data_IF_119605792563
#
_entry.id   IF_119605792563
#
_cell.length_a   1.000
_cell.length_b   1.000
_cell.length_c   1.000
_cell.angle_alpha   90.00
_cell.angle_beta   90.00
_cell.angle_gamma   90.00
#
_symmetry.space_group_name_H-M   'P 1'
#
loop_
_entity.id
_entity.type
_entity.pdbx_description
1 polymer ?
#
# COMPACT_ATOMS: atom_id res chain seq x y z
N UNK A 1 59.17 50.92 -38.97
CA UNK A 1 58.00 51.75 -38.99
C UNK A 1 57.21 51.20 -39.01
N UNK A 2 56.49 50.76 -37.90
CA UNK A 2 55.06 50.32 -37.66
C UNK A 2 54.86 48.88 -37.80
N UNK A 3 53.63 47.82 -37.58
CA UNK A 3 53.35 47.70 -35.36
C UNK A 3 52.20 46.64 -35.83
N UNK A 4 51.86 46.31 -34.72
CA UNK A 4 50.57 45.28 -34.44
C UNK A 4 49.97 44.36 -35.27
N UNK A 5 50.38 43.13 -34.63
CA UNK A 5 49.50 42.28 -33.74
C UNK A 5 48.09 42.10 -34.41
N UNK A 6 47.92 40.73 -33.86
CA UNK A 6 46.72 39.59 -33.53
C UNK A 6 45.90 38.15 -33.82
N UNK A 7 46.57 37.56 -32.83
CA UNK A 7 45.33 36.64 -32.20
C UNK A 7 44.85 35.39 -33.13
N UNK A 8 45.29 34.64 -33.17
CA UNK A 8 44.62 33.04 -32.85
C UNK A 8 42.91 33.18 -32.69
N UNK A 9 42.16 32.18 -34.31
CA UNK A 9 40.82 31.82 -33.94
C UNK A 9 40.74 29.98 -33.98
N UNK A 10 40.66 29.41 -33.04
CA UNK A 10 40.75 28.10 -33.18
C UNK A 10 39.03 27.91 -32.56
N UNK A 11 38.34 27.61 -33.84
CA UNK A 11 36.83 27.64 -33.39
C UNK A 11 36.89 25.81 -33.41
N UNK A 12 36.68 25.55 -31.82
CA UNK A 12 36.53 24.48 -31.21
C UNK A 12 35.02 24.39 -31.06
N UNK A 13 34.37 23.76 -31.93
CA UNK A 13 32.74 23.90 -32.27
C UNK A 13 32.76 22.00 -30.98
N UNK A 14 32.74 22.75 -29.75
CA UNK A 14 31.83 21.98 -28.75
C UNK A 14 30.34 21.24 -28.88
N UNK A 15 29.97 20.80 -29.23
CA UNK A 15 28.55 19.70 -29.06
C UNK A 15 27.95 19.88 -28.14
N UNK A 16 27.59 20.77 -27.56
CA UNK A 16 26.48 20.47 -26.08
C UNK A 16 25.40 19.32 -26.49
N UNK A 17 25.17 18.55 -26.54
CA UNK A 17 24.44 17.62 -26.69
C UNK A 17 23.76 17.80 -24.72
N UNK A 18 22.60 18.80 -25.02
CA UNK A 18 21.62 19.03 -24.22
C UNK A 18 20.60 18.05 -24.34
N UNK A 19 21.49 17.02 -23.40
CA UNK A 19 20.16 15.99 -22.67
C UNK A 19 19.09 17.02 -22.19
N UNK A 20 17.70 16.51 -22.26
CA UNK A 20 16.50 16.88 -22.08
C UNK A 20 16.65 16.31 -20.99
N UNK A 21 16.99 16.50 -19.92
CA UNK A 21 16.68 16.03 -18.32
C UNK A 21 15.39 16.50 -18.19
N UNK A 22 14.06 16.29 -18.30
CA UNK A 22 12.85 16.65 -17.60
C UNK A 22 13.06 16.95 -16.18
N UNK A 23 12.11 17.74 -16.09
CA UNK A 23 12.33 18.42 -14.48
C UNK A 23 12.35 17.24 -13.29
N UNK A 24 13.71 17.12 -12.63
CA UNK A 24 13.97 16.08 -11.54
C UNK A 24 12.39 16.59 -10.08
N UNK A 25 11.09 15.23 -10.80
CA UNK A 25 10.17 15.35 -10.09
C UNK A 25 10.66 14.63 -8.77
N UNK A 26 10.56 15.31 -7.49
CA UNK A 26 10.27 15.05 -6.53
C UNK A 26 9.51 13.55 -6.10
N UNK A 27 10.01 12.62 -5.67
CA UNK A 27 9.00 11.27 -5.55
C UNK A 27 8.18 11.14 -4.57
N UNK A 28 7.13 11.30 -3.84
CA UNK A 28 6.27 11.07 -2.50
C UNK A 28 5.10 10.81 -2.65
N UNK A 29 4.38 9.78 -2.23
CA UNK A 29 3.30 9.14 -2.23
C UNK A 29 2.55 10.63 -0.99
N UNK A 30 3.07 11.09 -0.28
CA UNK A 30 1.89 12.05 0.50
C UNK A 30 2.47 13.18 -0.53
N UNK A 31 1.25 13.83 -1.04
CA UNK A 31 1.25 15.57 -1.36
C UNK A 31 2.29 16.28 -0.46
N UNK A 32 2.81 17.06 -0.97
CA UNK A 32 3.58 18.21 -0.22
C UNK A 32 4.71 17.79 0.54
N UNK A 33 5.43 16.36 0.37
CA UNK A 33 6.26 16.07 1.06
C UNK A 33 7.87 16.48 0.07
N UNK A 34 8.46 17.29 0.31
CA UNK A 34 9.91 17.30 -0.24
C UNK A 34 10.48 16.12 -0.47
N UNK A 35 10.73 15.90 -1.54
CA UNK A 35 11.61 14.62 -1.84
C UNK A 35 12.85 15.50 -2.96
N UNK A 36 13.90 14.62 -3.43
CA UNK A 36 14.39 14.86 -4.89
C UNK A 36 14.30 13.36 -5.49
N UNK A 37 14.54 13.86 -6.82
CA UNK A 37 14.50 12.72 -7.69
C UNK A 37 15.15 11.19 -7.78
N UNK A 38 16.59 11.17 -6.69
CA UNK A 38 17.12 10.22 -6.15
C UNK A 38 16.04 9.17 -5.38
N UNK A 39 15.54 9.79 -4.68
CA UNK A 39 13.76 8.74 -3.82
C UNK A 39 12.70 8.71 -4.45
N UNK A 40 12.36 7.60 -4.35
CA UNK A 40 10.50 7.16 -4.49
C UNK A 40 9.87 6.82 -3.44
N UNK A 41 9.48 7.99 -2.32
CA UNK A 41 9.27 7.89 -0.78
C UNK A 41 7.71 7.89 -0.33
N UNK A 42 7.66 6.83 0.27
CA UNK A 42 5.88 6.39 0.41
C UNK A 42 5.95 5.95 1.92
N UNK A 43 6.84 6.21 2.81
CA UNK A 43 6.83 6.32 4.07
C UNK A 43 5.92 8.24 4.60
N UNK A 44 4.95 8.08 5.28
CA UNK A 44 4.89 7.72 6.39
C UNK A 44 4.42 7.01 7.22
N UNK A 45 4.09 5.44 7.53
CA UNK A 45 3.23 4.33 7.03
C UNK A 45 2.45 4.17 5.65
N UNK A 46 3.06 3.48 5.17
CA UNK A 46 2.17 3.33 4.00
C UNK A 46 1.05 3.02 3.25
N UNK A 47 0.47 1.90 4.11
CA UNK A 47 -0.91 1.25 4.15
C UNK A 47 -2.09 1.90 4.37
N UNK A 48 -1.58 2.89 5.92
CA UNK A 48 -2.61 3.59 6.50
C UNK A 48 -2.97 4.77 5.54
N UNK A 49 -2.15 5.20 4.64
CA UNK A 49 -2.03 5.92 3.59
C UNK A 49 -2.99 5.83 2.57
N UNK A 50 -2.15 4.70 2.51
CA UNK A 50 -2.91 4.12 1.01
C UNK A 50 -4.60 3.86 1.29
N UNK A 51 -4.86 2.72 2.32
CA UNK A 51 -6.14 2.63 3.03
C UNK A 51 -7.09 3.42 3.26
N UNK A 52 -6.34 5.30 3.73
CA UNK A 52 -7.30 6.27 3.37
C UNK A 52 -7.89 6.80 2.30
N UNK A 53 -6.81 6.39 0.85
CA UNK A 53 -7.56 6.73 -0.16
C UNK A 53 -8.38 5.75 -0.66
N UNK A 54 -8.18 4.63 -0.08
CA UNK A 54 -8.76 3.67 -1.08
C UNK A 54 -9.27 2.62 0.05
N UNK A 55 -10.46 2.31 0.06
CA UNK A 55 -10.91 1.82 1.70
C UNK A 55 -10.70 0.19 1.32
N UNK A 56 -9.67 -0.32 1.83
CA UNK A 56 -9.61 -1.37 2.16
C UNK A 56 -10.18 -2.23 3.56
N UNK A 57 -11.26 -3.13 3.79
CA UNK A 57 -12.21 -3.25 4.63
C UNK A 57 -11.31 -4.08 6.08
N UNK A 58 -11.10 -4.03 7.34
CA UNK A 58 -10.51 -4.60 7.92
C UNK A 58 -10.94 -6.10 7.94
N UNK A 59 -12.86 -6.51 7.68
CA UNK A 59 -12.94 -7.70 7.71
C UNK A 59 -12.93 -8.02 6.60
N UNK A 60 -11.94 -7.75 5.43
CA UNK A 60 -11.75 -8.52 4.00
C UNK A 60 -10.57 -9.89 4.30
N UNK A 61 -10.67 -10.54 4.18
CA UNK A 61 -10.05 -11.77 4.11
C UNK A 61 -8.62 -11.30 3.63
N UNK A 62 -7.59 -11.72 4.76
CA UNK A 62 -6.02 -11.23 4.55
C UNK A 62 -5.23 -11.36 3.09
N UNK A 63 -5.91 -11.98 2.66
CA UNK A 63 -5.53 -12.10 1.13
C UNK A 63 -5.59 -11.16 0.16
N UNK A 64 -6.83 -10.73 0.83
CA UNK A 64 -7.50 -9.66 -0.27
C UNK A 64 -7.22 -8.37 0.39
N UNK A 65 -6.45 -7.85 1.49
CA UNK A 65 -6.17 -7.24 2.10
C UNK A 65 -4.41 -7.03 1.19
N UNK A 66 -3.68 -8.25 1.76
CA UNK A 66 -2.29 -7.91 1.33
C UNK A 66 -2.84 -7.80 -0.31
N UNK A 67 -3.09 -8.30 -1.13
CA UNK A 67 -3.09 -8.15 -3.03
C UNK A 67 -3.68 -6.20 -3.12
N UNK A 68 -4.53 -6.11 -2.00
CA UNK A 68 -5.08 -4.47 -2.48
C UNK A 68 -3.90 -3.57 -2.12
N UNK A 69 -3.06 -3.94 -1.07
CA UNK A 69 -2.00 -2.96 -0.31
C UNK A 69 -0.83 -3.24 -1.58
N UNK A 70 -0.68 -4.30 -1.79
CA UNK A 70 0.59 -4.65 -3.09
C UNK A 70 0.12 -3.85 -3.98
N UNK A 71 -0.82 -3.99 -4.54
CA UNK A 71 -1.16 -3.23 -5.98
C UNK A 71 -1.15 -2.07 -5.75
N UNK A 72 -1.58 -1.10 -4.96
CA UNK A 72 -2.20 -0.04 -4.64
C UNK A 72 -0.33 0.95 -4.71
N UNK A 73 0.38 0.07 -3.65
CA UNK A 73 1.41 0.80 -3.61
C UNK A 73 2.54 0.46 -4.96
N UNK A 74 2.13 -0.72 -5.48
CA UNK A 74 2.44 -1.06 -7.07
C UNK A 74 3.01 -0.26 -7.70
N UNK A 75 1.08 -0.22 -8.19
CA UNK A 75 0.93 0.98 -9.33
C UNK A 75 1.36 2.58 -9.04
N UNK A 76 1.49 2.94 -7.69
CA UNK A 76 2.39 3.91 -7.14
C UNK A 76 3.58 4.12 -7.89
N UNK A 77 4.17 2.88 -7.80
CA UNK A 77 5.56 2.87 -7.76
C UNK A 77 5.97 2.69 -9.25
N UNK A 78 5.43 2.00 -10.13
CA UNK A 78 5.36 2.12 -11.56
C UNK A 78 4.97 3.16 -12.56
N UNK A 79 4.28 4.42 -12.09
CA UNK A 79 3.71 5.13 -12.61
C UNK A 79 4.27 6.54 -12.39
N UNK A 80 4.76 6.71 -10.83
CA UNK A 80 5.49 7.45 -10.46
C UNK A 80 7.44 7.81 -10.04
N UNK A 81 7.53 5.96 -9.88
CA UNK A 81 9.09 6.28 -9.64
C UNK A 81 9.93 5.24 -10.72
N UNK A 82 11.39 4.95 -10.86
CA UNK A 82 11.84 4.92 -11.84
C UNK A 82 13.16 4.42 -11.59
N UNK A 83 13.69 3.29 -12.30
CA UNK A 83 15.13 2.41 -11.61
C UNK A 83 16.19 3.48 -11.54
N UNK A 84 16.91 2.82 -9.91
CA UNK A 84 17.95 4.18 -9.80
C UNK A 84 17.76 4.70 -8.56
N UNK A 85 16.52 4.59 -8.12
CA UNK A 85 15.82 4.97 -6.91
C UNK A 85 15.48 4.53 -6.04
N UNK A 86 16.01 5.29 -4.57
CA UNK A 86 16.17 4.72 -3.19
C UNK A 86 14.42 4.70 -3.29
N UNK A 87 14.12 3.64 -2.66
CA UNK A 87 12.44 3.26 -2.58
C UNK A 87 12.68 3.34 -0.84
N UNK A 88 11.65 3.95 -0.14
CA UNK A 88 11.03 3.87 0.91
C UNK A 88 9.74 3.38 1.53
N UNK A 89 9.86 2.40 2.24
CA UNK A 89 8.24 2.11 2.51
C UNK A 89 8.39 2.22 4.20
N UNK A 90 7.49 2.13 4.68
CA UNK A 90 7.39 2.03 6.38
C UNK A 90 5.69 1.17 6.90
N UNK A 91 5.39 0.71 7.87
CA UNK A 91 4.48 -0.02 8.26
C UNK A 91 4.48 -0.57 9.70
N UNK A 92 2.96 -0.57 10.33
CA UNK A 92 3.06 -1.31 11.53
C UNK A 92 3.66 -2.85 11.74
N UNK A 93 4.55 -2.69 12.91
CA UNK A 93 5.11 -4.04 13.21
C UNK A 93 4.09 -4.86 13.87
N UNK A 94 3.27 -4.68 14.42
CA UNK A 94 2.08 -5.20 14.58
C UNK A 94 0.62 -6.03 13.56
N UNK A 95 0.90 -4.90 12.43
CA UNK A 95 0.19 -5.57 11.66
C UNK A 95 0.81 -6.14 10.49
N UNK A 96 0.41 -7.68 10.57
CA UNK A 96 0.62 -8.91 9.76
C UNK A 96 0.30 -8.89 8.23
N UNK A 97 -0.68 -7.49 7.85
CA UNK A 97 -0.75 -6.95 6.70
C UNK A 97 0.27 -6.28 5.98
N UNK A 98 0.81 -5.20 6.47
CA UNK A 98 1.60 -4.40 6.48
C UNK A 98 2.88 -5.34 6.44
N UNK A 99 3.60 -6.24 7.05
CA UNK A 99 4.48 -6.84 6.93
C UNK A 99 4.38 -7.50 5.34
N UNK A 100 3.47 -8.46 5.38
CA UNK A 100 3.35 -9.21 4.45
C UNK A 100 3.48 -7.92 3.02
N UNK A 101 2.27 -7.47 2.58
CA UNK A 101 2.06 -6.27 1.16
C UNK A 101 3.56 -5.55 1.45
N UNK A 102 3.91 -5.11 2.28
CA UNK A 102 5.01 -4.55 1.88
C UNK A 102 6.59 -4.93 1.87
N UNK A 103 6.59 -6.02 2.14
CA UNK A 103 7.79 -7.02 1.41
C UNK A 103 7.55 -7.31 0.14
N UNK A 104 6.03 -7.55 -0.07
CA UNK A 104 6.10 -8.25 -1.60
C UNK A 104 6.51 -6.88 -2.00
N UNK A 105 6.08 -5.76 -2.16
CA UNK A 105 6.05 -4.81 -2.73
C UNK A 105 7.66 -4.58 -3.21
N UNK A 106 9.04 -4.76 -2.21
CA UNK A 106 10.07 -4.49 -2.11
C UNK A 106 10.98 -5.22 -2.80
N UNK A 107 10.26 -6.68 -2.66
CA UNK A 107 11.03 -7.74 -3.20
C UNK A 107 10.54 -7.98 -4.47
N UNK A 108 9.51 -7.27 -5.21
CA UNK A 108 9.26 -7.00 -6.74
C UNK A 108 9.98 -5.78 -7.14
N UNK A 109 10.24 -4.70 -6.83
CA UNK A 109 11.01 -3.34 -6.82
C UNK A 109 12.20 -3.59 -6.64
N UNK A 110 12.59 -4.50 -5.82
CA UNK A 110 14.26 -4.12 -5.85
C UNK A 110 14.86 -5.97 -5.31
N UNK A 111 16.00 -6.17 -5.73
CA UNK A 111 16.91 -7.36 -5.43
C UNK A 111 17.06 -7.40 -3.47
N UNK A 112 16.32 -8.60 -3.53
CA UNK A 112 16.07 -8.85 -1.86
C UNK A 112 17.54 -8.85 -1.42
N UNK A 113 18.50 -9.25 -1.61
CA UNK A 113 19.92 -9.00 -0.81
C UNK A 113 19.89 -7.44 -0.51
N UNK A 114 19.59 -6.33 -1.59
CA UNK A 114 19.71 -5.22 -1.26
C UNK A 114 18.54 -4.28 0.26
N UNK A 115 17.79 -4.67 0.40
CA UNK A 115 16.54 -4.60 0.97
C UNK A 115 17.42 -4.54 2.69
N UNK A 116 16.97 -3.05 2.92
CA UNK A 116 17.57 -3.10 4.17
C UNK A 116 16.57 -2.90 5.36
N UNK A 117 16.05 -3.49 6.45
CA UNK A 117 14.71 -3.51 7.30
C UNK A 117 15.36 -2.42 8.74
N UNK A 118 14.78 -1.44 8.92
CA UNK A 118 15.25 -0.93 10.24
C UNK A 118 13.66 -0.47 11.13
N UNK A 119 13.85 -0.60 12.22
CA UNK A 119 12.93 -0.58 13.25
C UNK A 119 12.94 1.23 13.48
N UNK A 120 11.36 1.53 13.37
CA UNK A 120 11.02 2.75 13.10
C UNK A 120 10.10 3.25 14.26
N UNK A 121 9.56 4.61 14.94
CA UNK A 121 8.17 4.61 15.68
C UNK A 121 7.62 5.18 14.44
N UNK A 122 6.06 4.92 14.26
CA UNK A 122 5.19 5.32 13.39
C UNK A 122 4.16 6.51 14.27
N UNK A 123 4.03 7.73 14.03
CA UNK A 123 3.21 8.21 14.56
C UNK A 123 1.69 7.65 14.23
N UNK A 124 0.57 7.73 15.49
CA UNK A 124 -0.74 7.68 15.11
C UNK A 124 -1.73 8.20 15.80
N UNK A 125 -2.08 9.47 15.41
CA UNK A 125 -2.50 10.55 16.99
C UNK A 125 -1.83 11.38 17.82
N UNK A 126 -1.87 11.51 19.15
CA UNK A 126 -0.96 11.89 20.25
C UNK A 126 0.01 10.35 20.71
N UNK A 127 -0.10 9.33 20.08
CA UNK A 127 0.43 8.07 20.58
C UNK A 127 1.43 7.95 19.54
N UNK A 128 2.47 6.83 19.80
CA UNK A 128 3.11 6.22 18.98
C UNK A 128 3.73 5.25 19.21
N UNK A 129 3.28 3.94 17.63
CA UNK A 129 3.49 2.83 17.50
C UNK A 129 4.77 2.35 16.94
N UNK A 130 5.22 0.86 17.41
CA UNK A 130 5.99 0.33 16.89
C UNK A 130 6.49 -0.03 15.43
N UNK A 131 6.77 0.69 14.27
CA UNK A 131 6.67 0.21 13.19
C UNK A 131 8.12 -0.31 12.70
N UNK A 132 8.55 -0.38 11.17
CA UNK A 132 9.16 -1.11 10.81
C UNK A 132 9.55 0.05 9.41
N UNK A 133 10.97 0.14 8.88
CA UNK A 133 11.47 0.73 7.55
C UNK A 133 11.75 -0.12 6.58
N UNK A 134 11.50 -0.32 4.93
CA UNK A 134 11.95 -1.11 3.99
C UNK A 134 12.68 -0.05 3.30
N UNK A 135 14.05 -0.75 2.92
CA UNK A 135 14.94 1.03 2.13
C UNK A 135 15.49 -0.26 0.92
N UNK A 136 15.54 0.11 -0.46
CA UNK A 136 15.94 -0.41 -1.55
C UNK A 136 16.76 0.18 -2.62
N UNK A 137 17.51 0.25 -2.98
CA UNK A 137 17.21 1.02 -4.29
C UNK A 137 16.35 -0.19 -5.29
N UNK A 138 15.72 0.80 -6.21
CA UNK A 138 14.97 0.23 -7.53
C UNK A 138 15.61 0.00 -8.48
N UNK A 139 15.55 -1.61 -8.77
CA UNK A 139 16.86 -2.39 -10.00
C UNK A 139 15.61 -3.16 -10.77
N UNK A 140 14.16 -3.04 -10.31
CA UNK A 140 13.26 -4.33 -10.80
C UNK A 140 12.26 -3.66 -11.41
N UNK A 141 12.34 -2.12 -11.61
CA UNK A 141 10.62 -1.62 -12.12
C UNK A 141 10.02 -2.28 -13.26
N UNK A 142 10.59 -2.76 -14.29
CA UNK A 142 10.01 -3.34 -15.13
C UNK A 142 9.88 -4.88 -14.91
N UNK A 143 10.11 -5.47 -13.83
CA UNK A 143 9.29 -6.84 -13.81
C UNK A 143 8.18 -6.86 -12.41
N UNK A 144 8.06 -5.04 -11.27
CA UNK A 144 7.33 -5.00 -10.99
C UNK A 144 5.84 -4.47 -12.16
N UNK A 145 6.30 -4.34 -12.78
CA UNK A 145 4.98 -3.51 -14.04
C UNK A 145 4.54 -4.75 -14.83
N UNK A 146 5.80 -6.03 -14.97
CA UNK A 146 5.00 -6.98 -15.77
C UNK A 146 3.84 -7.95 -14.66
N UNK A 147 4.49 -7.93 -13.66
CA UNK A 147 3.88 -8.59 -12.17
C UNK A 147 2.31 -7.78 -11.73
N UNK A 148 2.28 -6.62 -12.16
CA UNK A 148 1.02 -5.54 -11.69
C UNK A 148 0.37 -6.17 -13.42
N UNK A 149 0.87 -6.17 -14.52
CA UNK A 149 0.26 -6.70 -15.74
C UNK A 149 -0.60 -8.59 -15.33
N UNK A 150 0.55 -8.89 -15.21
CA UNK A 150 -0.22 -10.28 -14.76
C UNK A 150 -0.97 -10.61 -13.84
N UNK A 151 -1.15 -9.89 -12.95
CA UNK A 151 -2.54 -9.47 -11.69
C UNK A 151 -3.65 -9.12 -12.54
N UNK A 152 -3.32 -8.03 -13.25
CA UNK A 152 -4.61 -8.01 -13.88
C UNK A 152 -5.56 -8.68 -14.83
N UNK A 153 -4.44 -9.68 -15.38
CA UNK A 153 -4.56 -10.69 -16.87
C UNK A 153 -5.34 -11.48 -15.45
N UNK A 154 -5.09 -11.97 -14.75
CA UNK A 154 -5.42 -13.21 -13.70
C UNK A 154 -6.40 -13.09 -12.45
N UNK A 155 -6.51 -11.70 -11.92
CA UNK A 155 -7.34 -11.42 -10.99
C UNK A 155 -7.58 -10.09 -11.18
N UNK A 156 -8.72 -9.35 -12.07
CA UNK A 156 -8.63 -8.55 -12.46
C UNK A 156 -9.02 -7.12 -11.01
N UNK A 157 -8.18 -5.89 -11.10
CA UNK A 157 -8.40 -5.10 -10.11
C UNK A 157 -10.02 -4.99 -9.25
N UNK A 158 -10.55 -4.62 -10.39
CA UNK A 158 -12.62 -4.80 -10.19
C UNK A 158 -13.03 -6.34 -9.92
N UNK A 159 -12.41 -7.34 -9.96
CA UNK A 159 -12.92 -8.61 -9.39
C UNK A 159 -12.94 -8.52 -7.29
N UNK A 160 -11.11 -8.12 -7.34
CA UNK A 160 -10.81 -7.19 -6.21
C UNK A 160 -11.79 -6.37 -4.91
N UNK A 161 -11.63 -5.59 -5.78
CA UNK A 161 -12.70 -4.57 -5.27
C UNK A 161 -13.96 -5.14 -5.05
N UNK A 162 -14.76 -6.15 -5.76
CA UNK A 162 -15.87 -6.57 -5.55
C UNK A 162 -15.83 -7.67 -4.17
N UNK A 163 -14.81 -8.00 -4.49
CA UNK A 163 -14.81 -9.42 -2.74
C UNK A 163 -14.63 -8.62 -1.99
N UNK A 164 -13.77 -6.97 -1.59
CA UNK A 164 -13.75 -6.09 -0.68
C UNK A 164 -14.45 -5.64 -0.10
N UNK A 165 -15.81 -4.94 -1.30
CA UNK A 165 -17.10 -4.09 -0.96
C UNK A 165 -18.11 -4.99 -0.36
N UNK A 166 -17.93 -6.96 -1.21
CA UNK A 166 -18.82 -7.35 -0.20
C UNK A 166 -18.41 -7.61 1.07
N UNK A 167 -17.21 -7.77 1.63
CA UNK A 167 -16.71 -7.79 2.96
C UNK A 167 -17.16 -7.15 3.68
N UNK A 168 -16.71 -5.94 3.68
CA UNK A 168 -17.59 -4.49 4.10
C UNK A 168 -19.09 -4.65 4.35
N UNK A 169 -19.95 -5.31 3.54
CA UNK A 169 -21.60 -4.76 3.48
C UNK A 169 -21.62 -6.58 4.35
N UNK A 170 -21.14 -7.27 4.50
CA UNK A 170 -20.76 -8.66 5.98
C UNK A 170 -20.62 -7.68 7.17
N UNK A 171 -19.74 -7.28 7.41
CA UNK A 171 -19.35 -6.19 8.57
C UNK A 171 -20.33 -5.70 8.76
N UNK A 172 -21.52 -4.89 8.51
CA UNK A 172 -22.14 -3.93 8.85
C UNK A 172 -23.41 -4.93 8.90
N UNK A 173 -23.68 -6.61 8.27
CA UNK A 173 -24.87 -6.96 8.76
C UNK A 173 -24.82 -7.49 10.05
N UNK A 174 -23.65 -7.04 11.06
CA UNK A 174 -23.45 -8.13 12.51
C UNK A 174 -23.53 -9.20 12.38
N UNK A 175 -23.28 -10.65 12.94
CA UNK A 175 -23.34 -11.80 13.59
C UNK A 175 -24.47 -12.27 13.11
N UNK A 176 -24.82 -13.33 11.73
CA UNK A 176 -26.02 -13.64 11.39
C UNK A 176 -26.44 -14.44 12.40
N UNK A 177 -27.42 -13.87 12.86
CA UNK A 177 -28.62 -15.32 13.76
C UNK A 177 -28.69 -16.35 13.26
N UNK A 178 -28.07 -17.36 14.24
CA UNK A 178 -28.09 -18.64 13.39
C UNK A 178 -29.38 -18.89 12.83
N UNK A 179 -29.30 -19.53 11.99
CA UNK A 179 -30.66 -19.79 10.94
C UNK A 179 -31.63 -20.92 11.75
N UNK A 180 -32.42 -20.37 12.41
CA UNK A 180 -33.65 -21.11 12.94
C UNK A 180 -34.18 -22.11 11.82
N UNK A 181 -33.37 -23.41 11.93
CA UNK A 181 -34.05 -24.62 11.09
C UNK A 181 -35.54 -25.24 11.54
N UNK A 182 -36.22 -25.13 10.45
CA UNK A 182 -37.67 -25.47 10.95
C UNK A 182 -37.99 -27.20 11.56
N UNK A 183 -37.79 -27.36 12.72
CA UNK A 183 -38.03 -28.55 13.17
C UNK A 183 -37.95 -29.14 14.58
N UNK A 184 -38.44 -28.76 15.64
CA UNK A 184 -38.88 -30.23 16.23
C UNK A 184 -39.50 -29.78 17.73
N UNK A 185 -40.35 -29.66 17.93
CA UNK A 185 -40.97 -29.96 19.20
C UNK A 185 -41.00 -29.35 20.59
N UNK A 186 -41.50 -28.43 20.93
CA UNK A 186 -41.47 -27.86 22.46
C UNK A 186 -40.67 -29.03 23.14
N UNK A 187 -39.72 -28.39 24.37
CA UNK A 187 -39.75 -28.29 25.56
C UNK A 187 -39.49 -27.19 26.46
N UNK A 188 -40.39 -27.03 27.13
CA UNK A 188 -40.08 -25.64 28.32
C UNK A 188 -38.67 -25.74 29.28
N UNK A 189 -38.06 -25.17 28.95
CA UNK A 189 -36.81 -24.80 29.76
C UNK A 189 -36.22 -23.39 29.36
N UNK A 190 -36.69 -22.75 29.67
CA UNK A 190 -35.58 -20.74 29.61
C UNK A 190 -36.80 -19.71 29.56
N UNK A 191 -36.93 -19.85 31.03
CA UNK A 191 -38.14 -18.26 31.32
C UNK A 191 -37.19 -17.22 30.56
N UNK A 192 -37.85 -16.59 29.49
CA UNK A 192 -37.45 -14.98 29.35
C UNK A 192 -38.39 -14.23 30.04
N UNK A 193 -37.56 -12.86 30.46
CA UNK A 193 -38.01 -12.50 31.61
C UNK A 193 -39.65 -11.54 31.02
N UNK A 194 -40.17 -12.05 29.81
CA UNK A 194 -41.57 -11.75 29.18
C UNK A 194 -42.90 -12.80 30.16
N UNK A 195 -42.16 -13.48 30.82
CA UNK A 195 -43.35 -14.44 31.40
C UNK A 195 -44.02 -14.26 32.84
N UNK A 196 -43.49 -13.04 33.42
CA UNK A 196 -44.01 -12.62 34.73
C UNK A 196 -44.99 -12.16 34.93
N UNK A 197 -45.68 -10.92 34.00
CA UNK A 197 -47.00 -10.78 33.87
C UNK A 197 -48.49 -11.94 33.83
N UNK A 198 -48.06 -13.25 33.40
CA UNK A 198 -49.29 -13.72 33.01
C UNK A 198 -49.04 -15.04 34.58
N UNK A 199 -49.88 -15.10 35.21
CA UNK A 199 -49.60 -16.10 36.21
C UNK A 199 -50.17 -17.94 35.47
N UNK A 200 -49.39 -18.44 35.49
CA UNK A 200 -49.56 -20.50 35.07
C UNK A 200 -48.42 -20.95 35.81
N UNK A 201 -48.89 -22.10 36.97
CA UNK A 201 -48.31 -22.79 37.55
C UNK A 201 -48.17 -23.61 36.85
N UNK A 202 -46.76 -24.47 36.57
CA UNK A 202 -46.19 -25.75 35.77
C UNK A 202 -46.26 -26.77 37.08
N UNK A 203 -46.61 -27.85 36.89
CA UNK A 203 -46.75 -29.20 37.81
C UNK A 203 -45.93 -30.06 37.69
#
# INVERSE_FOLDING_TARGET
MNACTSHLLSLSVALCAVMTTGPAEAVALRPNKATDDSVCDLAHDTNLFLGSKTLVPSAAPKKDQVDAFFRMAASFIATKCRNGQVLVVQGATASSVDVQSLSEVVNSACPIASVVRSEVRLPLGDVTQAGFELRCTILKHDELVGRLDELERTDPMDALKARLAAAAQQADRGPAKPDASPGAKKDCGKMTLSSILQGGSCK
#
